data_IF_982100736380
#
_entry.id   IF_982100736380
#
_cell.length_a   1.000
_cell.length_b   1.000
_cell.length_c   1.000
_cell.angle_alpha   90.00
_cell.angle_beta   90.00
_cell.angle_gamma   90.00
#
_symmetry.space_group_name_H-M   'P 1'
#
loop_
_entity.id
_entity.type
_entity.pdbx_description
1 polymer ?
#
# COMPACT_ATOMS: atom_id res chain seq x y z
N UNK A 1 -8.76 0.22 2.84
CA UNK A 1 -7.51 -0.43 2.81
C UNK A 1 -6.56 -0.14 3.63
N UNK A 2 -6.18 -1.18 5.02
CA UNK A 2 -5.05 -0.66 5.35
C UNK A 2 -3.56 -1.57 4.82
N UNK A 3 -2.72 -0.30 5.17
CA UNK A 3 -1.10 -1.37 5.35
C UNK A 3 -0.43 -1.14 6.85
N UNK A 4 0.08 -2.46 7.26
CA UNK A 4 0.29 -2.35 8.83
C UNK A 4 2.30 -1.87 8.54
N UNK A 5 2.63 -1.00 9.57
CA UNK A 5 3.34 -0.76 9.63
C UNK A 5 4.68 -1.95 10.70
N UNK A 6 5.11 -2.07 10.47
CA UNK A 6 6.05 -3.05 11.08
C UNK A 6 7.64 -3.07 11.39
N UNK A 7 8.35 -3.37 12.46
CA UNK A 7 9.81 -3.01 12.34
C UNK A 7 9.85 -3.70 13.82
N UNK A 8 11.54 -3.93 14.31
CA UNK A 8 11.93 -3.94 15.25
C UNK A 8 11.89 -2.90 16.63
N UNK A 9 11.96 -2.53 17.71
CA UNK A 9 12.33 -1.38 18.58
C UNK A 9 13.40 -1.17 17.97
N UNK A 10 13.44 0.42 17.54
CA UNK A 10 14.47 1.49 17.39
C UNK A 10 14.72 1.74 16.29
N UNK A 11 13.59 1.16 15.49
CA UNK A 11 14.32 1.30 13.54
C UNK A 11 13.77 2.60 12.81
N UNK A 12 12.90 3.52 13.60
CA UNK A 12 12.73 4.65 13.39
C UNK A 12 11.14 4.64 12.94
N UNK A 13 10.25 3.56 12.96
CA UNK A 13 8.87 3.00 12.93
C UNK A 13 7.51 4.00 13.45
N UNK A 14 7.75 4.57 14.96
CA UNK A 14 6.92 4.94 15.54
C UNK A 14 7.29 7.13 14.94
N UNK A 15 8.28 7.20 14.95
CA UNK A 15 9.10 8.39 13.95
C UNK A 15 8.26 8.65 12.78
N UNK A 16 8.53 7.51 12.02
CA UNK A 16 7.85 7.66 10.80
C UNK A 16 5.91 7.76 10.68
N UNK A 17 5.60 6.73 11.46
CA UNK A 17 4.17 6.66 11.51
C UNK A 17 3.49 7.96 12.04
N UNK A 18 4.25 8.92 12.84
CA UNK A 18 3.93 10.08 13.58
C UNK A 18 3.90 11.09 12.37
N UNK A 19 5.12 11.09 11.59
CA UNK A 19 5.09 11.60 10.60
C UNK A 19 3.95 11.76 9.46
N UNK A 20 3.44 10.58 9.30
CA UNK A 20 2.89 9.83 8.13
C UNK A 20 1.35 10.31 8.39
N UNK A 21 0.78 10.04 9.99
CA UNK A 21 -0.42 10.78 10.75
C UNK A 21 -0.25 12.59 10.82
N UNK A 22 1.19 13.24 11.27
CA UNK A 22 0.89 14.73 10.86
C UNK A 22 0.42 15.17 9.64
N UNK A 23 1.60 14.73 8.26
CA UNK A 23 0.42 15.30 6.88
C UNK A 23 -0.81 14.64 6.91
N UNK A 24 -1.24 13.74 7.28
CA UNK A 24 -2.36 13.36 6.89
C UNK A 24 -3.32 14.39 8.18
N UNK A 25 -2.91 15.19 9.09
CA UNK A 25 -3.74 16.01 9.74
C UNK A 25 -3.58 17.80 9.35
N UNK A 26 -2.75 17.76 9.04
CA UNK A 26 -2.20 18.91 7.87
C UNK A 26 -3.36 18.81 6.35
N UNK A 27 -3.72 17.89 6.30
CA UNK A 27 -4.77 17.90 5.09
C UNK A 27 -5.71 17.66 5.20
N UNK A 28 -5.99 17.41 6.33
CA UNK A 28 -7.38 17.52 7.48
C UNK A 28 -8.34 18.80 7.59
N UNK A 29 -7.85 19.45 6.37
CA UNK A 29 -9.43 20.24 6.31
C UNK A 29 -10.94 19.01 5.68
N UNK A 30 -10.35 17.94 5.48
CA UNK A 30 -11.04 17.42 5.11
C UNK A 30 -11.74 16.48 6.41
N UNK A 31 -13.26 16.79 6.36
CA UNK A 31 -14.09 16.12 7.77
C UNK A 31 -13.92 14.31 8.37
N UNK A 32 -13.42 13.86 7.59
CA UNK A 32 -13.50 12.27 8.02
C UNK A 32 -12.26 11.77 8.58
N UNK A 33 -10.69 12.59 9.42
CA UNK A 33 -10.04 11.65 9.93
C UNK A 33 -10.34 11.66 11.83
N UNK A 34 -11.11 10.72 11.76
CA UNK A 34 -11.14 9.88 13.46
C UNK A 34 -9.84 9.50 13.59
N UNK A 35 -9.35 9.88 14.47
CA UNK A 35 -7.89 9.74 14.99
C UNK A 35 -8.31 8.38 15.89
N UNK A 36 -8.29 7.19 15.58
CA UNK A 36 -8.13 6.06 16.35
C UNK A 36 -6.27 5.93 16.90
N UNK A 37 -6.28 5.11 18.27
CA UNK A 37 -5.35 5.72 18.48
C UNK A 37 -4.72 4.31 17.57
N UNK A 38 -3.52 4.72 17.10
CA UNK A 38 -1.92 3.75 15.99
C UNK A 38 -2.82 3.20 14.22
N UNK A 39 -3.62 4.44 14.55
CA UNK A 39 -4.99 4.13 12.74
C UNK A 39 -4.35 5.73 12.41
N UNK A 40 -3.99 6.30 11.05
CA UNK A 40 -3.63 7.06 10.47
C UNK A 40 -4.44 7.19 9.03
N UNK A 41 -4.96 8.15 8.71
CA UNK A 41 -6.29 8.02 7.32
C UNK A 41 -5.36 9.20 6.99
N UNK A 42 -4.42 8.81 5.75
CA UNK A 42 -3.88 9.88 4.64
C UNK A 42 -4.34 10.27 3.63
N UNK A 43 -3.74 11.11 2.77
CA UNK A 43 -4.64 11.63 1.53
C UNK A 43 -3.76 11.09 0.61
N UNK A 44 -4.19 10.43 -0.94
CA UNK A 44 -2.96 9.86 -1.44
C UNK A 44 -2.77 11.15 -2.27
N UNK A 45 -1.43 11.89 -2.39
CA UNK A 45 -1.19 12.62 -3.46
C UNK A 45 -0.86 12.69 -4.42
N UNK A 46 -1.68 13.49 -5.21
CA UNK A 46 -2.32 13.07 -6.56
C UNK A 46 -2.45 14.49 -7.33
N UNK A 47 -1.70 15.33 -8.11
CA UNK A 47 -1.66 16.60 -8.87
C UNK A 47 -2.27 16.84 -9.62
N UNK A 48 -2.88 16.03 -9.94
CA UNK A 48 -4.78 15.72 -11.16
C UNK A 48 -5.84 16.45 -10.52
N UNK A 49 -5.77 16.09 -9.18
CA UNK A 49 -6.98 16.82 -8.54
C UNK A 49 -6.66 18.58 -8.23
N UNK A 50 -5.02 18.66 -7.97
CA UNK A 50 -5.15 20.49 -7.89
C UNK A 50 -5.23 20.99 -9.29
N UNK A 51 -5.09 20.21 -10.04
CA UNK A 51 -5.28 20.66 -11.73
C UNK A 51 -6.45 20.87 -12.22
N UNK A 52 -7.17 19.50 -11.74
CA UNK A 52 -8.50 19.41 -12.11
C UNK A 52 -9.27 20.73 -10.80
N UNK A 53 -8.93 21.25 -9.51
CA UNK A 53 -9.56 22.04 -8.72
C UNK A 53 -9.65 23.61 -9.56
N UNK A 54 -7.91 24.19 -9.79
CA UNK A 54 -7.82 25.26 -10.83
C UNK A 54 -8.65 25.43 -11.51
N UNK A 55 -9.00 24.33 -12.32
CA UNK A 55 -9.74 24.41 -13.61
C UNK A 55 -11.43 24.67 -13.57
N UNK A 56 -11.87 23.81 -12.78
CA UNK A 56 -13.50 23.56 -12.06
C UNK A 56 -13.59 25.11 -10.86
N UNK A 57 -12.85 25.23 -9.95
CA UNK A 57 -12.99 25.78 -8.67
C UNK A 57 -14.20 25.69 -7.95
N UNK A 58 -13.80 24.52 -7.30
CA UNK A 58 -14.78 23.68 -6.57
C UNK A 58 -14.99 24.18 -5.12
N UNK A 59 -16.45 23.95 -4.70
CA UNK A 59 -16.81 23.88 -3.51
C UNK A 59 -15.93 23.38 -1.92
N UNK A 60 -15.61 22.06 -3.04
CA UNK A 60 -14.99 21.05 -2.23
C UNK A 60 -14.34 20.31 -3.36
N UNK A 61 -12.80 20.04 -1.98
CA UNK A 61 -11.94 19.13 -2.78
C UNK A 61 -12.03 17.57 -2.02
N UNK A 62 -11.93 16.46 -2.58
CA UNK A 62 -11.94 15.33 -1.88
C UNK A 62 -10.62 14.41 -2.48
N UNK A 63 -9.71 13.92 -1.95
CA UNK A 63 -8.52 13.14 -2.56
C UNK A 63 -9.05 11.54 -2.26
N UNK A 64 -8.03 10.82 -3.21
CA UNK A 64 -8.47 9.09 -2.62
C UNK A 64 -7.64 9.46 -0.80
N UNK A 65 -7.88 8.30 -0.19
CA UNK A 65 -7.31 8.12 1.36
C UNK A 65 -6.78 7.04 1.40
N UNK A 66 -5.63 6.55 2.66
CA UNK A 66 -5.06 5.13 2.57
C UNK A 66 -4.82 5.28 3.83
N UNK A 67 -5.27 4.45 4.83
CA UNK A 67 -5.24 3.85 5.81
C UNK A 67 -3.96 3.31 6.75
N UNK A 68 -3.32 4.30 7.49
CA UNK A 68 -1.93 3.07 7.95
C UNK A 68 -1.91 2.87 9.10
N UNK A 69 -1.40 1.58 9.75
CA UNK A 69 -1.80 0.55 11.20
C UNK A 69 -0.16 0.61 11.86
N UNK A 70 -0.08 1.56 12.85
CA UNK A 70 0.76 0.89 13.53
C UNK A 70 0.72 -0.49 14.46
N UNK A 71 1.48 -1.21 14.20
CA UNK A 71 1.65 -2.31 14.80
C UNK A 71 2.97 -2.57 15.49
N UNK A 72 1.92 -2.56 17.06
CA UNK A 72 3.44 -3.38 17.85
C UNK A 72 4.63 -3.71 17.65
N UNK A 73 5.75 -3.26 18.06
CA UNK A 73 6.79 -3.76 17.79
C UNK A 73 6.69 -5.67 17.49
N UNK A 74 7.66 -6.25 17.16
CA UNK A 74 7.69 -8.12 17.26
C UNK A 74 8.87 -8.09 18.25
N UNK A 75 8.13 -9.18 19.60
CA UNK A 75 9.70 -9.39 20.16
C UNK A 75 9.76 -10.99 19.68
N UNK A 76 11.05 -11.62 19.68
CA UNK A 76 11.20 -12.72 19.33
C UNK A 76 10.46 -14.04 20.18
N UNK A 77 10.09 -14.63 19.53
CA UNK A 77 9.35 -16.19 20.26
C UNK A 77 7.87 -15.79 19.76
N UNK A 78 7.36 -14.71 19.07
CA UNK A 78 6.00 -14.20 18.99
C UNK A 78 4.85 -15.34 18.13
N UNK A 79 5.37 -16.46 18.05
CA UNK A 79 4.46 -17.63 16.99
C UNK A 79 4.46 -18.91 18.24
N UNK A 80 5.67 -18.61 19.58
CA UNK A 80 5.09 -19.81 20.97
C UNK A 80 4.26 -19.57 21.59
N UNK A 81 3.50 -18.55 21.26
CA UNK A 81 2.28 -18.52 21.68
C UNK A 81 1.86 -17.62 23.40
N UNK A 82 2.93 -16.43 23.64
CA UNK A 82 3.14 -15.89 24.88
C UNK A 82 2.15 -14.35 24.67
N UNK A 83 1.25 -14.16 24.71
CA UNK A 83 0.77 -12.45 24.81
C UNK A 83 0.72 -12.03 23.99
N UNK A 84 1.77 -10.97 23.71
CA UNK A 84 2.12 -9.42 22.89
C UNK A 84 1.89 -10.30 21.19
N UNK A 85 3.29 -11.65 21.45
CA UNK A 85 3.04 -12.30 19.68
C UNK A 85 2.50 -12.39 19.18
N UNK A 86 1.04 -12.98 19.36
CA UNK A 86 0.21 -13.06 19.02
C UNK A 86 -1.07 -11.78 18.62
N UNK A 87 -1.06 -10.87 19.25
CA UNK A 87 -1.02 -9.50 19.09
C UNK A 87 -0.75 -9.39 17.93
N UNK A 88 0.07 -9.55 17.65
CA UNK A 88 0.92 -8.70 16.87
C UNK A 88 0.96 -9.27 15.05
N UNK A 89 0.60 -10.84 15.44
CA UNK A 89 0.39 -11.33 13.83
C UNK A 89 -1.33 -11.73 13.88
N UNK A 90 -2.16 -11.25 14.95
CA UNK A 90 -3.57 -10.96 14.76
C UNK A 90 -3.38 -9.52 13.93
N UNK A 91 -2.93 -8.20 14.32
CA UNK A 91 -3.29 -7.21 13.58
C UNK A 91 -2.56 -7.42 12.27
N UNK A 92 -1.62 -8.05 11.93
CA UNK A 92 -1.01 -8.62 10.40
C UNK A 92 -1.95 -9.32 9.43
N UNK A 93 -2.87 -9.67 10.40
CA UNK A 93 -4.13 -10.41 9.89
C UNK A 93 -5.18 -9.38 9.03
N UNK A 94 -5.28 -8.52 9.77
CA UNK A 94 -6.29 -7.12 9.59
C UNK A 94 -5.70 -6.31 7.86
N UNK A 95 -4.37 -6.92 8.04
CA UNK A 95 -4.10 -5.30 7.52
C UNK A 95 -3.84 -5.99 6.04
N UNK A 96 -3.59 -5.15 5.02
CA UNK A 96 -4.16 -5.70 3.38
C UNK A 96 -2.18 -5.83 2.64
N UNK A 97 -1.86 -5.04 3.55
CA UNK A 97 -0.38 -5.23 2.87
C UNK A 97 0.50 -4.66 3.87
N UNK A 98 1.74 -4.82 3.79
CA UNK A 98 3.10 -4.60 5.51
C UNK A 98 3.98 -2.84 4.23
N UNK A 99 4.42 -2.28 5.43
CA UNK A 99 5.76 -1.53 5.26
C UNK A 99 6.29 -1.95 6.61
N UNK A 100 7.61 -2.53 6.21
CA UNK A 100 8.27 -3.10 7.20
C UNK A 100 9.84 -2.20 7.19
N UNK A 101 9.41 -1.23 8.46
CA UNK A 101 10.74 -0.07 8.42
C UNK A 101 11.90 -1.19 9.11
N UNK A 102 12.83 -0.83 8.16
CA UNK A 102 14.11 -1.19 8.08
C UNK A 102 15.26 -0.81 8.67
N UNK A 103 16.22 -0.14 9.82
CA UNK A 103 17.38 0.38 10.33
C UNK A 103 18.11 0.36 8.99
N UNK A 104 18.76 1.18 8.51
CA UNK A 104 19.99 1.05 7.62
C UNK A 104 21.17 2.37 8.28
N UNK A 105 20.52 3.15 9.04
CA UNK A 105 21.42 4.11 9.41
C UNK A 105 22.33 3.61 11.19
N UNK A 106 23.50 4.47 11.03
CA UNK A 106 24.27 3.90 12.34
C UNK A 106 24.22 5.60 13.20
N UNK A 107 23.89 5.10 14.09
CA UNK A 107 23.62 5.82 15.84
C UNK A 107 23.91 5.72 16.78
N UNK A 108 25.29 5.65 17.51
CA UNK A 108 25.42 5.09 18.36
C UNK A 108 24.89 5.85 19.83
N UNK A 109 23.86 6.69 20.18
CA UNK A 109 22.97 6.98 20.70
C UNK A 109 21.35 6.51 20.54
N UNK A 110 21.17 5.19 19.99
CA UNK A 110 20.07 4.81 19.71
C UNK A 110 20.82 3.00 19.54
N UNK A 111 20.09 2.37 20.95
CA UNK A 111 20.60 1.15 21.20
C UNK A 111 19.85 0.24 20.21
N UNK A 112 20.28 -0.63 19.50
CA UNK A 112 20.08 -1.90 18.58
C UNK A 112 19.27 -3.26 19.26
N UNK A 113 18.07 -3.39 18.95
CA UNK A 113 17.66 -4.88 19.89
C UNK A 113 18.41 -5.58 20.44
N UNK A 114 19.54 -5.82 19.26
CA UNK A 114 19.89 -7.12 19.15
C UNK A 114 21.81 -6.80 19.24
N UNK A 115 21.76 -5.98 19.38
CA UNK A 115 23.11 -5.20 19.68
C UNK A 115 24.01 -4.76 18.54
N UNK A 116 23.59 -4.91 17.35
CA UNK A 116 24.25 -4.62 16.17
C UNK A 116 23.55 -4.46 15.49
N UNK A 117 23.63 -3.59 14.09
CA UNK A 117 22.97 -2.88 12.98
C UNK A 117 23.26 -4.29 11.77
N UNK A 118 22.07 -4.66 11.70
CA UNK A 118 21.62 -5.64 10.34
C UNK A 118 20.56 -5.83 9.98
N UNK A 119 20.32 -5.36 9.02
CA UNK A 119 19.07 -5.48 8.02
C UNK A 119 18.44 -6.76 7.93
N UNK A 120 19.43 -6.98 6.85
CA UNK A 120 18.51 -9.03 6.88
C UNK A 120 18.50 -9.57 7.62
N UNK A 121 19.14 -10.20 9.03
CA UNK A 121 18.98 -10.34 10.31
C UNK A 121 17.28 -10.10 10.40
N UNK A 122 17.27 -8.29 10.42
CA UNK A 122 15.75 -7.56 11.49
C UNK A 122 14.91 -8.41 10.14
N UNK A 123 15.39 -8.70 9.33
CA UNK A 123 14.18 -8.70 8.12
C UNK A 123 13.51 -10.03 7.90
N UNK A 124 14.97 -10.87 8.37
CA UNK A 124 14.62 -12.95 8.57
C UNK A 124 14.16 -12.95 9.83
N UNK A 125 14.02 -11.94 10.88
CA UNK A 125 13.67 -12.53 11.85
C UNK A 125 12.44 -11.87 12.15
N UNK A 126 11.18 -11.29 11.26
CA UNK A 126 10.17 -10.88 11.34
C UNK A 126 9.52 -11.84 10.44
N UNK A 127 10.14 -12.01 9.23
CA UNK A 127 10.04 -13.16 7.75
C UNK A 127 9.46 -14.67 8.74
N UNK A 128 10.82 -14.83 9.40
CA UNK A 128 10.61 -16.51 10.07
C UNK A 128 9.17 -16.46 11.43
N UNK A 129 8.69 -15.22 11.69
CA UNK A 129 7.56 -15.21 12.78
C UNK A 129 6.25 -15.53 12.17
N UNK A 130 6.03 -15.14 10.47
CA UNK A 130 5.25 -14.96 9.49
C UNK A 130 5.06 -16.46 9.13
N UNK A 131 6.42 -16.59 8.64
CA UNK A 131 6.37 -18.03 8.43
C UNK A 131 5.92 -19.19 9.10
N UNK A 132 6.73 -19.52 10.44
CA UNK A 132 5.87 -20.06 11.01
C UNK A 132 4.51 -19.98 11.83
N UNK A 133 3.98 -18.69 11.91
CA UNK A 133 2.42 -19.22 11.69
C UNK A 133 2.10 -19.53 10.58
N UNK A 134 2.06 -19.44 9.44
CA UNK A 134 1.51 -19.92 8.21
C UNK A 134 1.98 -21.03 7.83
N UNK A 135 2.59 -21.99 8.58
CA UNK A 135 3.09 -23.55 8.60
C UNK A 135 1.57 -23.96 9.52
N UNK A 136 1.63 -23.10 10.84
CA UNK A 136 0.35 -23.85 11.46
C UNK A 136 -0.77 -23.60 10.70
N UNK A 137 -0.91 -22.95 9.86
CA UNK A 137 -2.55 -22.45 8.71
C UNK A 137 -2.46 -24.03 7.82
N UNK A 138 -1.25 -23.95 7.44
CA UNK A 138 -0.90 -24.76 6.16
C UNK A 138 -1.52 -26.47 6.37
N UNK A 139 -0.54 -26.51 7.59
CA UNK A 139 -0.95 -28.07 8.08
C UNK A 139 -2.49 -28.30 8.80
N UNK A 140 -3.09 -27.35 9.24
CA UNK A 140 -4.61 -28.02 9.65
C UNK A 140 -5.65 -27.45 8.02
N UNK A 141 -5.23 -26.44 6.87
CA UNK A 141 -6.01 -26.70 5.87
C UNK A 141 -5.75 -27.74 4.95
N UNK A 142 -4.46 -28.38 4.99
CA UNK A 142 -3.81 -29.96 4.73
C UNK A 142 -4.61 -30.86 5.02
N UNK A 143 -4.67 -31.38 6.35
CA UNK A 143 -5.22 -32.22 7.23
C UNK A 143 -6.45 -32.25 6.34
N UNK A 144 -7.29 -30.84 5.97
CA UNK A 144 -8.74 -31.15 6.17
C UNK A 144 -8.61 -31.54 4.13
N UNK A 145 -8.31 -30.92 3.75
CA UNK A 145 -8.08 -31.07 2.17
C UNK A 145 -8.27 -32.85 1.80
N UNK A 146 -7.02 -34.08 2.74
CA UNK A 146 -6.11 -35.17 2.99
C UNK A 146 -7.83 -35.86 3.30
N UNK A 147 -8.50 -34.96 4.33
CA UNK A 147 -9.93 -35.92 4.42
C UNK A 147 -10.89 -35.56 3.20
N UNK A 148 -11.02 -34.45 3.02
CA UNK A 148 -12.19 -34.36 1.63
C UNK A 148 -12.19 -34.97 0.66
N UNK A 149 -10.47 -35.12 0.45
CA UNK A 149 -9.81 -36.25 -1.09
C UNK A 149 -10.56 -37.19 -0.91
N UNK A 150 -10.85 -38.24 0.07
CA UNK A 150 -11.71 -39.34 -0.14
C UNK A 150 -12.93 -39.47 -0.87
N UNK A 151 -13.50 -37.93 -0.81
CA UNK A 151 -14.77 -37.61 -1.45
C UNK A 151 -14.67 -37.21 -3.16
N UNK A 152 -13.70 -36.39 -3.09
CA UNK A 152 -13.64 -35.81 -4.18
C UNK A 152 -12.28 -35.40 -4.49
N UNK A 153 -12.21 -36.01 -5.83
CA UNK A 153 -10.51 -36.82 -6.36
C UNK A 153 -10.03 -35.04 -6.92
N UNK A 154 -10.88 -34.17 -7.40
CA UNK A 154 -10.34 -32.62 -7.80
C UNK A 154 -9.31 -32.65 -6.88
N UNK A 155 -9.63 -32.49 -5.40
CA UNK A 155 -8.75 -31.70 -4.56
C UNK A 155 -6.88 -32.26 -4.91
N UNK A 156 -7.44 -33.05 -5.48
CA UNK A 156 -5.50 -33.57 -5.31
C UNK A 156 -4.70 -32.33 -6.02
N UNK A 157 -4.91 -31.69 -6.83
CA UNK A 157 -3.99 -30.77 -7.00
C UNK A 157 -4.25 -29.39 -6.37
N UNK A 158 -4.69 -28.80 -5.45
CA UNK A 158 -5.27 -27.86 -4.27
C UNK A 158 -3.62 -28.57 -3.17
N UNK A 159 -4.24 -30.26 -2.87
CA UNK A 159 -2.69 -30.77 -1.86
C UNK A 159 -1.65 -30.83 -2.02
N UNK A 160 -1.47 -31.20 -3.89
CA UNK A 160 -0.25 -30.92 -4.02
C UNK A 160 0.28 -30.03 -4.06
N UNK A 161 -0.11 -28.69 -4.35
CA UNK A 161 0.63 -27.10 -3.89
C UNK A 161 0.75 -26.80 -2.94
N UNK A 162 -0.41 -27.26 -2.03
CA UNK A 162 -0.63 -26.91 -0.58
C UNK A 162 0.96 -27.44 0.14
N UNK A 163 1.34 -28.91 -0.01
CA UNK A 163 2.54 -29.49 0.21
C UNK A 163 3.48 -29.01 -0.18
N UNK A 164 3.66 -28.53 -1.30
CA UNK A 164 4.60 -27.69 -1.99
C UNK A 164 4.80 -26.45 -1.54
N UNK A 165 3.90 -25.88 -1.15
CA UNK A 165 3.93 -24.58 -0.59
C UNK A 165 4.84 -24.47 1.08
N UNK A 166 4.30 -25.43 1.91
CA UNK A 166 4.50 -25.85 3.52
C UNK A 166 5.59 -26.06 2.97
N UNK A 167 6.77 -26.93 2.16
CA UNK A 167 7.76 -27.38 2.20
C UNK A 167 8.52 -25.91 1.84
N UNK A 168 8.68 -24.99 0.97
CA UNK A 168 9.15 -23.59 0.68
C UNK A 168 8.87 -23.05 1.81
N UNK A 169 7.92 -22.92 2.65
CA UNK A 169 7.73 -22.06 3.80
C UNK A 169 9.01 -22.83 4.91
N UNK A 170 9.32 -24.24 5.29
CA UNK A 170 9.75 -24.61 5.76
C UNK A 170 11.63 -24.19 5.84
N UNK A 171 11.78 -23.99 4.52
CA UNK A 171 12.92 -23.78 4.11
C UNK A 171 13.37 -22.33 4.24
N UNK A 172 12.33 -21.26 4.47
CA UNK A 172 12.50 -19.82 4.71
C UNK A 172 11.99 -19.28 3.46
N UNK A 173 11.66 -19.72 2.70
CA UNK A 173 11.05 -18.89 1.24
C UNK A 173 9.56 -18.49 1.79
N UNK A 174 9.36 -17.33 1.74
CA UNK A 174 7.99 -16.41 1.74
C UNK A 174 6.80 -17.20 1.27
N UNK A 175 5.57 -16.90 1.53
CA UNK A 175 4.66 -17.58 0.60
C UNK A 175 4.60 -16.17 -0.68
N UNK A 176 4.66 -15.25 -0.82
CA UNK A 176 4.89 -13.88 -1.69
C UNK A 176 5.87 -14.56 -2.97
N UNK A 177 6.87 -15.23 -2.29
CA UNK A 177 8.03 -15.54 -3.64
C UNK A 177 7.83 -16.58 -4.05
N UNK A 178 6.57 -17.51 -3.58
CA UNK A 178 6.41 -18.92 -4.89
C UNK A 178 6.23 -18.80 -5.68
N UNK A 179 6.93 -19.34 -6.62
CA UNK A 179 5.53 -19.20 -7.90
C UNK A 179 4.56 -20.55 -7.92
N UNK A 180 3.62 -19.60 -8.38
CA UNK A 180 2.67 -20.17 -8.41
C UNK A 180 1.70 -20.03 -9.87
N UNK A 181 1.17 -21.41 -10.45
CA UNK A 181 0.22 -20.89 -11.79
C UNK A 181 -1.09 -20.49 -11.59
N UNK A 182 -1.85 -19.62 -12.11
CA UNK A 182 -3.08 -19.11 -11.78
C UNK A 182 -3.72 -19.97 -11.02
N UNK A 183 -4.56 -21.15 -11.15
CA UNK A 183 -4.91 -21.91 -10.02
C UNK A 183 -4.35 -21.78 -8.72
N UNK A 184 -3.49 -22.46 -8.95
CA UNK A 184 -2.71 -22.33 -7.67
C UNK A 184 -2.70 -20.85 -6.77
N UNK A 185 -2.75 -19.60 -7.91
CA UNK A 185 -3.15 -18.01 -6.56
C UNK A 185 -4.08 -18.42 -6.48
N UNK A 186 -5.31 -19.13 -6.87
CA UNK A 186 -6.40 -18.57 -6.04
C UNK A 186 -6.59 -19.60 -4.93
N UNK A 187 -6.02 -20.60 -4.73
CA UNK A 187 -5.92 -21.68 -3.39
C UNK A 187 -4.84 -21.04 -2.56
N UNK A 188 -4.14 -20.44 -3.06
CA UNK A 188 -2.92 -19.56 -2.12
C UNK A 188 -3.90 -17.99 -1.67
N UNK A 189 -4.56 -17.72 -2.34
CA UNK A 189 -5.54 -16.07 -1.65
C UNK A 189 -7.07 -17.01 -1.37
N UNK A 190 -7.09 -18.00 -0.83
CA UNK A 190 -8.18 -18.94 -0.22
C UNK A 190 -7.44 -19.27 1.50
N UNK A 191 -6.16 -19.48 1.48
CA UNK A 191 -5.53 -20.07 2.51
C UNK A 191 -5.13 -18.81 3.49
N UNK A 192 -5.76 -17.46 2.82
CA UNK A 192 -4.80 -15.87 3.55
C UNK A 192 -3.88 -16.16 5.05
N UNK A 193 -2.75 -16.44 3.76
CA UNK A 193 -1.37 -16.37 4.61
C UNK A 193 -0.49 -14.84 4.53
N UNK A 194 0.37 -14.67 6.13
CA UNK A 194 0.29 -14.05 6.74
C UNK A 194 1.60 -13.52 5.59
N UNK A 195 2.63 -14.22 5.58
CA UNK A 195 3.89 -14.45 4.43
C UNK A 195 3.94 -14.27 2.77
N UNK A 196 2.50 -14.42 2.63
CA UNK A 196 1.98 -13.71 1.12
C UNK A 196 1.56 -12.49 1.13
N UNK A 197 1.55 -11.64 1.67
CA UNK A 197 0.71 -10.07 1.77
C UNK A 197 1.79 -9.25 0.99
N UNK A 198 1.80 -8.36 0.31
CA UNK A 198 2.72 -7.53 -0.66
C UNK A 198 3.52 -6.73 0.56
N UNK A 199 4.53 -6.42 0.11
CA UNK A 199 5.44 -6.12 1.28
C UNK A 199 6.27 -4.51 0.57
N UNK A 200 6.78 -3.47 1.48
CA UNK A 200 7.83 -2.99 1.12
C UNK A 200 8.89 -2.78 2.45
N UNK A 201 9.81 -2.50 1.86
CA UNK A 201 10.61 -2.40 2.65
C UNK A 201 11.30 -1.12 3.05
N UNK A 202 10.74 -0.44 3.76
CA UNK A 202 10.91 1.30 3.66
C UNK A 202 12.46 1.52 4.84
N UNK A 203 13.36 1.42 3.68
CA UNK A 203 14.83 1.61 4.51
C UNK A 203 15.44 2.94 5.25
N UNK A 204 15.17 2.85 6.35
CA UNK A 204 15.52 4.01 7.27
C UNK A 204 16.94 4.26 7.51
N UNK A 205 17.43 5.68 6.61
CA UNK A 205 18.84 5.74 6.46
C UNK A 205 18.48 6.99 7.41
N UNK A 206 20.25 7.31 7.37
CA UNK A 206 20.34 8.98 7.93
C UNK A 206 20.30 10.21 6.53
N UNK A 207 20.47 11.39 7.11
CA UNK A 207 20.48 12.29 6.30
C UNK A 207 21.55 12.21 5.39
N UNK A 208 22.69 11.64 6.33
CA UNK A 208 23.79 12.21 5.62
C UNK A 208 24.12 11.00 4.26
N UNK A 209 23.30 9.84 4.34
CA UNK A 209 23.24 8.84 3.29
C UNK A 209 22.88 9.57 1.89
N UNK A 210 21.81 10.67 2.14
CA UNK A 210 20.92 11.25 1.44
C UNK A 210 21.79 12.12 0.79
N UNK A 211 22.63 12.88 1.48
CA UNK A 211 23.45 13.59 1.03
C UNK A 211 24.70 13.01 0.15
N UNK A 212 25.76 12.25 0.77
CA UNK A 212 26.52 11.60 0.23
C UNK A 212 26.56 10.37 -0.97
N UNK A 213 24.84 9.91 -1.36
CA UNK A 213 24.52 8.97 -2.49
C UNK A 213 23.92 8.50 -1.40
N UNK A 214 22.31 7.61 -1.53
CA UNK A 214 22.19 6.65 -1.27
C UNK A 214 23.24 4.76 -1.46
N UNK A 215 23.12 4.93 -2.29
CA UNK A 215 24.24 3.83 -3.11
C UNK A 215 25.05 3.42 -2.76
N UNK A 216 25.47 4.37 -1.63
CA UNK A 216 27.19 3.92 -0.93
C UNK A 216 26.54 3.44 0.09
N UNK A 217 25.39 3.05 1.00
CA UNK A 217 25.23 2.73 1.51
C UNK A 217 24.98 1.08 1.63
N UNK A 218 26.36 0.42 2.38
CA UNK A 218 26.17 -0.87 2.23
C UNK A 218 24.49 -2.29 2.64
N UNK A 219 24.47 -1.40 3.70
CA UNK A 219 23.01 -2.29 4.27
C UNK A 219 21.87 -2.13 3.15
N UNK A 220 21.59 -0.92 3.14
CA UNK A 220 20.53 -0.68 1.85
C UNK A 220 20.46 -1.51 0.58
N UNK A 221 21.69 -1.32 0.15
CA UNK A 221 21.64 -2.43 -1.31
C UNK A 221 21.63 -3.54 -0.94
N UNK A 222 21.97 -4.09 0.34
CA UNK A 222 21.67 -5.60 1.07
C UNK A 222 20.32 -6.00 1.38
N UNK A 223 19.41 -5.11 1.19
CA UNK A 223 18.08 -5.41 1.42
C UNK A 223 17.46 -5.15 0.18
N UNK A 224 18.01 -4.20 -1.26
CA UNK A 224 17.53 -4.25 -2.29
C UNK A 224 17.77 -5.64 -2.82
N UNK A 225 19.22 -6.50 -2.67
CA UNK A 225 19.38 -7.75 -3.20
C UNK A 225 18.19 -8.65 -2.83
N UNK A 226 18.02 -8.64 -1.44
CA UNK A 226 16.92 -9.42 -0.64
C UNK A 226 15.12 -9.12 -1.06
N UNK A 227 14.95 -8.00 -1.56
CA UNK A 227 13.54 -7.80 -1.98
C UNK A 227 13.63 -7.71 -2.86
N UNK A 228 14.67 -8.24 -3.91
CA UNK A 228 14.34 -8.15 -5.93
C UNK A 228 14.16 -10.16 -5.57
N UNK A 229 14.91 -10.43 -4.83
CA UNK A 229 14.82 -12.02 -4.80
C UNK A 229 13.46 -12.42 -4.11
N UNK A 230 12.63 -11.69 -3.60
CA UNK A 230 10.89 -11.98 -2.88
C UNK A 230 10.36 -11.13 -3.98
N UNK A 231 10.77 -10.17 -5.21
CA UNK A 231 9.53 -9.60 -5.98
C UNK A 231 8.77 -8.54 -4.99
N UNK A 232 9.44 -8.36 -4.35
CA UNK A 232 9.37 -7.15 -3.22
C UNK A 232 9.93 -5.32 -3.42
N UNK A 233 9.46 -4.42 -2.93
CA UNK A 233 9.79 -3.23 -3.25
C UNK A 233 10.76 -2.53 -2.26
N UNK A 234 11.95 -1.65 -2.34
CA UNK A 234 13.17 -1.37 -1.15
C UNK A 234 12.55 0.53 -1.72
N UNK A 235 12.32 1.04 -0.50
CA UNK A 235 11.60 2.45 -0.63
C UNK A 235 13.07 3.22 0.55
N UNK A 236 14.08 3.93 0.05
CA UNK A 236 15.48 4.66 0.97
C UNK A 236 13.91 5.83 1.59
N UNK A 237 14.30 6.04 3.07
CA UNK A 237 13.56 7.25 3.38
C UNK A 237 14.44 7.28 4.83
N UNK A 238 14.18 9.15 5.18
CA UNK A 238 15.00 9.13 6.68
C UNK A 238 13.37 9.75 7.15
N UNK A 239 12.87 8.91 8.46
CA UNK A 239 12.36 9.20 9.06
C UNK A 239 12.10 10.44 10.04
N UNK A 240 13.50 11.15 10.31
CA UNK A 240 13.89 12.49 11.25
C UNK A 240 13.71 13.44 10.20
N UNK A 241 13.95 13.42 9.27
CA UNK A 241 14.08 14.53 8.19
C UNK A 241 12.36 14.43 7.45
N UNK A 242 11.41 13.52 7.22
CA UNK A 242 10.11 13.60 6.67
C UNK A 242 9.12 13.61 7.87
N UNK A 243 9.95 13.90 9.67
CA UNK A 243 9.07 13.90 10.75
C UNK A 243 9.09 15.89 10.45
N UNK A 244 10.39 16.09 10.47
CA UNK A 244 10.42 17.71 10.16
C UNK A 244 9.70 18.45 8.87
N UNK A 245 10.08 17.70 7.63
CA UNK A 245 8.96 17.99 7.04
C UNK A 245 7.66 18.07 7.36
N UNK A 246 7.08 16.87 7.93
CA UNK A 246 5.70 16.74 7.87
C UNK A 246 5.42 18.13 9.15
N UNK A 247 5.92 19.03 9.43
CA UNK A 247 5.47 19.88 10.30
C UNK A 247 5.62 21.57 9.24
N UNK A 248 5.99 21.78 8.16
CA UNK A 248 6.34 22.74 7.38
C UNK A 248 4.52 22.61 6.82
N UNK A 249 4.69 24.25 6.77
CA UNK A 249 3.27 24.44 5.47
C UNK A 249 3.69 24.20 4.20
N UNK A 250 2.71 24.25 2.94
CA UNK A 250 3.09 23.71 1.57
C UNK A 250 4.38 24.43 0.65
N UNK A 251 4.49 25.61 0.91
CA UNK A 251 5.35 27.24 1.00
C UNK A 251 6.54 26.47 1.28
N UNK A 252 6.39 26.30 2.27
CA UNK A 252 7.75 26.19 3.34
C UNK A 252 8.35 24.67 2.61
N UNK A 253 7.45 23.46 2.53
CA UNK A 253 8.15 22.44 2.22
C UNK A 253 8.33 22.41 0.67
N UNK A 254 8.05 22.87 -0.05
CA UNK A 254 8.38 23.25 -1.34
C UNK A 254 9.75 23.70 -1.54
N UNK A 255 10.03 24.71 -0.60
CA UNK A 255 11.33 25.55 -0.33
C UNK A 255 12.38 24.44 -0.20
N UNK A 256 12.00 23.61 0.89
CA UNK A 256 12.94 22.52 1.74
C UNK A 256 13.65 21.81 1.05
N UNK A 257 12.50 20.93 0.14
CA UNK A 257 12.64 19.82 -0.74
C UNK A 257 13.67 20.57 -1.41
N UNK A 258 13.16 21.82 -2.54
CA UNK A 258 13.95 22.14 -3.21
C UNK A 258 15.62 22.71 -2.85
N UNK A 259 15.90 22.79 -1.91
CA UNK A 259 17.52 23.27 -1.07
C UNK A 259 18.06 21.93 -0.99
N UNK A 260 17.30 21.23 -0.86
CA UNK A 260 18.40 19.53 -0.56
C UNK A 260 18.03 18.85 -2.16
N UNK A 261 17.50 19.51 -2.91
CA UNK A 261 17.61 18.92 -4.51
C UNK A 261 16.19 17.77 -4.70
N UNK A 262 15.82 17.48 -3.96
CA UNK A 262 14.72 16.33 -3.78
C UNK A 262 13.32 16.73 -4.63
N UNK A 263 13.04 15.89 -5.57
CA UNK A 263 11.85 16.71 -6.25
C UNK A 263 10.85 16.43 -5.67
N UNK A 264 10.34 15.08 -4.82
CA UNK A 264 9.24 14.54 -3.97
C UNK A 264 9.33 13.94 -2.65
N UNK A 265 8.97 14.21 -1.28
CA UNK A 265 9.30 13.32 -0.11
C UNK A 265 9.18 12.48 -0.35
N UNK A 266 9.93 11.79 0.35
CA UNK A 266 9.89 10.54 0.82
C UNK A 266 8.13 9.78 1.73
N UNK A 267 7.85 10.40 2.32
CA UNK A 267 6.09 10.19 2.91
C UNK A 267 5.22 10.17 1.85
N UNK A 268 5.15 11.33 0.64
CA UNK A 268 4.42 11.64 -0.34
C UNK A 268 4.67 9.93 -1.48
N UNK A 269 6.07 9.57 -1.46
CA UNK A 269 6.31 8.63 -2.49
C UNK A 269 6.05 7.43 -1.56
N UNK A 270 6.48 7.35 -0.39
CA UNK A 270 5.83 5.43 0.46
C UNK A 270 4.31 5.45 0.23
N UNK A 271 3.51 6.73 0.04
CA UNK A 271 2.07 6.81 -0.22
C UNK A 271 1.65 6.55 -1.51
N UNK A 272 2.31 6.95 -2.25
CA UNK A 272 1.88 6.28 -3.39
C UNK A 272 1.99 5.21 -4.11
N UNK A 273 3.40 4.60 -3.41
CA UNK A 273 3.64 3.04 -3.82
C UNK A 273 3.13 2.17 -2.98
N UNK A 274 2.75 2.55 -1.63
CA UNK A 274 1.33 1.51 -0.85
C UNK A 274 0.29 1.84 -1.37
N UNK A 275 -0.27 2.30 -2.04
CA UNK A 275 -1.39 2.38 -3.08
C UNK A 275 -1.41 1.82 -4.46
N UNK A 276 -0.40 2.00 -5.27
CA UNK A 276 0.09 0.81 -5.78
C UNK A 276 0.34 -0.84 -5.71
N UNK A 277 0.64 -0.84 -4.47
CA UNK A 277 1.23 -2.47 -4.01
C UNK A 277 0.21 -2.80 -3.68
N UNK A 278 -1.37 -2.06 -3.28
CA UNK A 278 -2.30 -2.64 -3.09
C UNK A 278 -3.37 -3.20 -4.54
N UNK A 279 -2.61 -2.61 -5.51
CA UNK A 279 -3.32 -2.38 -6.96
C UNK A 279 -4.46 -1.42 -7.46
N UNK A 280 -4.47 -0.50 -6.41
CA UNK A 280 -5.55 0.35 -6.34
C UNK A 280 -5.31 1.59 -7.43
N UNK A 281 -6.02 2.07 -7.82
CA UNK A 281 -6.07 3.03 -8.87
C UNK A 281 -7.03 4.15 -8.69
N UNK A 282 -7.50 5.25 -9.20
CA UNK A 282 -7.97 6.57 -8.78
C UNK A 282 -8.81 7.04 -10.09
N UNK A 283 -10.13 6.93 -10.35
CA UNK A 283 -11.16 7.40 -10.91
C UNK A 283 -11.24 9.18 -10.36
N UNK A 284 -11.76 10.26 -11.36
CA UNK A 284 -11.68 11.21 -10.86
C UNK A 284 -13.82 12.05 -10.93
N UNK A 285 -14.14 12.77 -10.43
CA UNK A 285 -14.62 13.19 -10.83
C UNK A 285 -14.74 14.74 -10.25
N UNK A 286 -15.24 15.73 -11.84
CA UNK A 286 -14.69 16.94 -11.25
C UNK A 286 -16.18 17.70 -11.88
N UNK A 287 -16.09 18.60 -10.78
CA UNK A 287 -17.27 19.69 -11.22
C UNK A 287 -17.49 20.80 -10.07
N UNK A 288 -18.20 21.96 -10.34
CA UNK A 288 -18.06 23.20 -9.38
C UNK A 288 -18.39 22.71 -8.16
N UNK A 289 -19.72 21.86 -7.64
CA UNK A 289 -19.79 21.39 -6.67
C UNK A 289 -18.46 20.74 -5.27
N UNK A 290 -17.82 19.73 -6.39
CA UNK A 290 -16.86 18.36 -5.97
C UNK A 290 -15.55 18.44 -7.11
N UNK A 291 -14.72 18.36 -6.56
CA UNK A 291 -13.57 17.70 -7.19
C UNK A 291 -13.14 16.57 -6.61
N UNK A 292 -13.01 15.30 -6.63
CA UNK A 292 -12.78 14.09 -6.07
C UNK A 292 -12.23 12.86 -6.73
N UNK A 293 -11.18 12.03 -6.18
CA UNK A 293 -10.70 10.76 -6.24
C UNK A 293 -11.55 9.92 -5.70
N UNK A 294 -11.69 8.71 -5.99
CA UNK A 294 -12.15 7.61 -6.11
C UNK A 294 -11.39 6.52 -5.94
N UNK A 295 -11.36 6.04 -5.32
CA UNK A 295 -10.23 4.40 -5.18
C UNK A 295 -11.31 3.29 -5.71
N UNK A 296 -10.51 3.27 -6.67
CA UNK A 296 -10.94 1.44 -6.96
C UNK A 296 -9.91 0.35 -6.99
N UNK A 297 -10.00 -0.93 -7.32
CA UNK A 297 -9.03 -1.62 -7.48
C UNK A 297 -8.56 -1.75 -9.42
N UNK A 298 -7.62 -2.02 -9.85
CA UNK A 298 -7.26 -2.35 -10.89
C UNK A 298 -8.28 -3.54 -11.09
N UNK A 299 -8.36 -3.28 -13.03
CA UNK A 299 -9.35 -4.14 -13.17
C UNK A 299 -11.08 -4.16 -13.07
N UNK A 300 -11.73 -3.04 -12.01
CA UNK A 300 -13.02 -2.39 -11.79
C UNK A 300 -13.50 -2.29 -13.08
N UNK A 301 -14.78 -2.90 -13.71
CA UNK A 301 -15.88 -2.33 -14.72
C UNK A 301 -16.06 -1.23 -14.48
N UNK A 302 -16.94 -0.07 -15.02
CA UNK A 302 -17.52 1.59 -14.69
C UNK A 302 -18.71 1.04 -13.95
N UNK A 303 -19.69 -0.21 -14.00
CA UNK A 303 -20.70 0.00 -12.82
C UNK A 303 -20.20 0.01 -12.03
N UNK A 304 -19.47 -1.29 -11.24
CA UNK A 304 -19.03 -1.21 -10.07
C UNK A 304 -18.45 0.06 -9.48
N UNK A 305 -17.65 0.76 -10.54
CA UNK A 305 -16.73 2.24 -9.99
C UNK A 305 -18.07 3.02 -9.97
N UNK A 306 -18.80 3.11 -10.60
CA UNK A 306 -20.40 4.17 -10.30
C UNK A 306 -21.38 3.48 -8.75
N UNK A 307 -21.18 2.39 -8.60
CA UNK A 307 -21.61 1.83 -7.25
C UNK A 307 -20.47 2.31 -5.82
N UNK A 308 -19.43 2.85 -5.95
CA UNK A 308 -18.24 3.45 -5.00
C UNK A 308 -18.93 4.75 -5.11
N UNK A 309 -19.86 5.41 -5.52
CA UNK A 309 -20.36 7.09 -5.18
C UNK A 309 -21.29 6.30 -4.73
N UNK A 310 -22.42 5.96 -5.22
CA UNK A 310 -23.37 5.14 -4.53
C UNK A 310 -23.83 3.97 -5.39
N UNK A 311 -24.77 2.92 -4.39
CA UNK A 311 -25.42 1.36 -5.20
C UNK A 311 -26.28 1.52 -6.18
N UNK A 312 -27.40 3.12 -6.03
CA UNK A 312 -28.02 3.26 -6.95
C UNK A 312 -27.45 3.33 -8.70
N UNK A 313 -26.20 3.96 -8.10
CA UNK A 313 -25.62 4.33 -9.83
C UNK A 313 -24.93 2.91 -10.11
N UNK A 314 -24.58 1.68 -9.69
CA UNK A 314 -24.49 0.82 -10.11
C UNK A 314 -25.82 -0.36 -10.58
N UNK A 315 -26.32 0.31 -9.72
CA UNK A 315 -27.89 -0.63 -10.01
C UNK A 315 -28.54 -0.08 -11.13
N UNK A 316 -28.80 1.25 -11.47
CA UNK A 316 -29.31 1.83 -12.32
C UNK A 316 -28.14 2.33 -13.67
N UNK A 317 -26.98 1.46 -14.02
CA UNK A 317 -26.01 2.10 -14.65
C UNK A 317 -26.21 1.68 -16.21
N UNK A 318 -26.38 2.87 -16.78
CA UNK A 318 -26.68 2.92 -18.30
C UNK A 318 -25.07 3.05 -19.46
N UNK A 319 -24.48 4.25 -18.63
CA UNK A 319 -22.99 4.22 -19.57
C UNK A 319 -22.12 5.18 -19.09
N UNK A 320 -21.43 5.32 -18.93
CA UNK A 320 -20.40 6.29 -18.62
C UNK A 320 -19.85 7.19 -19.99
N UNK A 321 -19.56 8.70 -19.62
CA UNK A 321 -18.98 9.46 -19.75
C UNK A 321 -17.56 10.28 -19.64
N UNK A 322 -16.48 9.07 -20.21
CA UNK A 322 -15.31 9.10 -19.99
C UNK A 322 -14.27 9.91 -20.87
N UNK A 323 -13.30 10.55 -19.82
CA UNK A 323 -11.65 11.05 -20.65
C UNK A 323 -10.92 10.95 -19.71
N UNK A 324 -9.73 10.73 -20.40
CA UNK A 324 -8.68 11.05 -19.49
C UNK A 324 -7.91 12.16 -19.51
N UNK A 325 -7.49 12.33 -17.98
CA UNK A 325 -6.91 13.62 -17.24
C UNK A 325 -6.05 14.23 -18.51
N UNK A 326 -4.88 13.83 -18.98
CA UNK A 326 -4.07 14.29 -20.11
C UNK A 326 -4.51 14.58 -21.30
N UNK A 327 -5.85 13.74 -21.91
CA UNK A 327 -6.44 14.30 -23.22
C UNK A 327 -7.21 15.67 -22.43
N UNK A 328 -7.47 15.55 -21.68
CA UNK A 328 -8.67 16.76 -20.79
C UNK A 328 -7.44 18.16 -20.81
N UNK A 329 -6.21 17.85 -20.06
CA UNK A 329 -5.28 19.02 -19.97
C UNK A 329 -4.84 19.69 -21.28
N UNK A 330 -4.60 18.64 -22.31
CA UNK A 330 -4.28 18.92 -22.93
C UNK A 330 -5.51 20.35 -24.47
N UNK A 331 -6.74 19.90 -24.19
CA UNK A 331 -8.02 20.98 -24.51
C UNK A 331 -8.18 21.53 -23.99
N UNK A 332 -7.68 22.09 -22.30
CA UNK A 332 -8.20 23.27 -21.57
C UNK A 332 -9.44 23.48 -21.32
N UNK A 333 -10.25 22.35 -21.52
CA UNK A 333 -11.61 22.55 -21.17
C UNK A 333 -12.49 20.96 -22.00
N UNK A 334 -13.61 20.88 -21.17
CA UNK A 334 -14.34 19.69 -21.14
C UNK A 334 -15.46 20.01 -22.98
N UNK A 335 -15.31 21.31 -22.60
CA UNK A 335 -16.15 21.40 -23.89
C UNK A 335 -15.33 21.00 -25.60
N UNK A 336 -14.09 21.49 -25.72
CA UNK A 336 -13.09 21.86 -26.73
C UNK A 336 -12.85 19.99 -26.67
N UNK A 337 -12.72 19.51 -25.56
CA UNK A 337 -12.49 17.92 -25.49
C UNK A 337 -13.78 17.47 -26.09
N UNK A 338 -15.21 17.52 -26.12
CA UNK A 338 -16.40 16.82 -27.12
C UNK A 338 -16.26 17.19 -28.05
N UNK A 339 -15.43 18.33 -28.28
CA UNK A 339 -15.91 19.08 -29.66
C UNK A 339 -14.80 17.85 -30.73
N UNK A 340 -13.45 17.36 -30.02
CA UNK A 340 -12.67 16.45 -30.58
C UNK A 340 -12.98 15.39 -30.49
N UNK A 341 -13.90 14.51 -30.28
CA UNK A 341 -14.85 13.44 -29.56
C UNK A 341 -13.57 12.70 -28.97
N UNK A 342 -12.83 13.31 -28.20
CA UNK A 342 -12.03 12.35 -26.93
C UNK A 342 -13.12 12.18 -25.62
N UNK A 343 -14.19 12.73 -24.91
CA UNK A 343 -15.55 11.91 -24.24
C UNK A 343 -16.15 11.20 -25.18
N UNK A 344 -15.82 9.62 -24.09
CA UNK A 344 -16.41 8.32 -24.37
C UNK A 344 -17.84 7.97 -24.11
N UNK A 345 -18.26 7.65 -25.10
CA UNK A 345 -19.56 7.26 -24.25
C UNK A 345 -19.07 5.42 -23.94
N UNK A 346 -18.73 4.92 -22.95
CA UNK A 346 -18.29 3.49 -22.23
C UNK A 346 -19.60 3.03 -21.71
N UNK A 347 -19.63 1.61 -22.37
CA UNK A 347 -20.66 0.47 -21.72
C UNK A 347 -20.65 0.04 -20.17
N UNK A 348 -21.52 -1.02 -19.93
CA UNK A 348 -20.72 -2.06 -18.43
C UNK A 348 -19.79 -2.84 -18.83
N UNK A 349 -18.99 -3.16 -19.98
CA UNK A 349 -17.77 -3.80 -19.56
C UNK A 349 -16.50 -3.42 -19.87
N UNK A 350 -16.65 -2.14 -20.08
CA UNK A 350 -15.46 -0.59 -19.49
C UNK A 350 -14.96 -1.49 -18.37
N UNK A 351 -13.74 -1.77 -18.46
CA UNK A 351 -12.75 -1.46 -17.54
C UNK A 351 -11.47 0.03 -17.40
N UNK A 352 -12.40 0.40 -16.10
CA UNK A 352 -11.73 1.54 -15.55
C UNK A 352 -10.24 2.07 -15.65
N UNK A 353 -9.39 2.96 -15.88
CA UNK A 353 -8.04 3.42 -16.17
C UNK A 353 -8.02 4.45 -15.41
N UNK A 354 -6.72 4.58 -14.35
CA UNK A 354 -6.48 5.36 -13.49
C UNK A 354 -5.90 6.72 -14.15
N UNK A 355 -7.10 7.86 -13.46
CA UNK A 355 -7.11 9.09 -14.05
C UNK A 355 -7.80 9.41 -15.22
N UNK A 356 -9.15 8.23 -15.25
CA UNK A 356 -10.25 8.62 -15.74
C UNK A 356 -11.41 9.57 -15.16
N UNK A 357 -11.43 10.68 -15.93
CA UNK A 357 -12.71 11.67 -15.40
C UNK A 357 -14.15 11.48 -16.41
N UNK A 358 -14.84 11.10 -15.28
CA UNK A 358 -15.85 10.42 -15.42
C UNK A 358 -17.06 11.08 -14.93
N UNK A 359 -18.46 10.90 -15.78
CA UNK A 359 -19.45 11.18 -15.36
C UNK A 359 -20.44 9.69 -15.96
N UNK A 360 -21.09 9.41 -14.62
CA UNK A 360 -22.31 8.34 -14.77
C UNK A 360 -23.22 8.78 -14.81
N UNK A 361 -24.15 7.98 -16.13
CA UNK A 361 -25.55 8.17 -16.09
C UNK A 361 -26.04 7.02 -16.09
N UNK A 362 -27.33 7.22 -15.08
CA UNK A 362 -27.78 5.99 -14.59
C UNK A 362 -29.36 6.66 -14.44
N UNK A 363 -30.29 5.49 -14.18
CA UNK A 363 -31.74 5.56 -14.26
C UNK A 363 -32.19 4.61 -12.99
N UNK A 364 -32.78 4.93 -11.80
CA UNK A 364 -33.48 4.28 -10.76
C UNK A 364 -34.82 4.39 -10.65
#
# INVERSE_FOLDING_TARGET
MKLGIVGLPNVGKSTLFNAITNAGAQSANYAFCTIEPNVGVVAVPDYRIDKLAEMYNPAKITPATIEFVDIAGLVKGASKGEGLGNKFLSHIREVDAIIHVVRCFDNDDIIHVEGSIDPQRDIETINLELILSDVEILDRRITKVEKDLKGDKSLQKELDFLKRLRGELENGVNARAVEADEEEKEFLSDVALLSSKPIIYACNMSEEDFANGIRDNARYNAVCKLAEAEGAETLPICAELEAQIAELDKEEKEMFLADLGIEQGGLDLLIQRSYNLLGLISYLTAGQPEVRAWTIKKGTKAPQAAGKIHTDFERGFIRAEVIHFDDLMANGTMQAAKEKGLVRSEGKEYVMKDGDIVLFRFNV
#
